data_IF_681036110731
#
_entry.id   IF_681036110731
#
_cell.length_a   1.000
_cell.length_b   1.000
_cell.length_c   1.000
_cell.angle_alpha   90.00
_cell.angle_beta   90.00
_cell.angle_gamma   90.00
#
_symmetry.space_group_name_H-M   'P 1'
#
loop_
_entity.id
_entity.type
_entity.pdbx_description
1 polymer ?
#
# COMPACT_ATOMS: atom_id res chain seq x y z
N UNK A 1 -7.91 -86.16 -60.47
CA UNK A 1 -8.84 -85.74 -61.87
C UNK A 1 -9.24 -84.81 -62.01
N UNK A 2 -7.98 -83.72 -62.95
CA UNK A 2 -7.50 -83.48 -64.70
C UNK A 2 -8.99 -83.53 -65.33
N UNK A 3 -8.82 -82.65 -66.02
CA UNK A 3 -9.07 -82.64 -67.65
C UNK A 3 -10.38 -82.12 -67.76
N UNK A 4 -10.50 -80.76 -68.61
CA UNK A 4 -11.82 -80.43 -69.68
C UNK A 4 -11.83 -78.63 -69.77
N UNK A 5 -11.21 -78.45 -70.15
CA UNK A 5 -11.89 -77.31 -71.78
C UNK A 5 -10.44 -76.30 -72.36
N UNK A 6 -10.41 -76.97 -73.62
CA UNK A 6 -9.55 -76.28 -74.48
C UNK A 6 -10.66 -75.53 -75.29
N UNK A 7 -9.58 -74.32 -75.84
CA UNK A 7 -9.28 -73.89 -77.06
C UNK A 7 -10.35 -72.47 -77.32
N UNK A 8 -10.31 -71.43 -77.52
CA UNK A 8 -9.35 -70.70 -78.98
C UNK A 8 -9.06 -69.38 -78.90
N UNK A 9 -7.97 -68.51 -78.31
CA UNK A 9 -6.71 -68.56 -79.32
C UNK A 9 -7.03 -67.12 -80.75
N UNK A 10 -5.89 -66.51 -80.77
CA UNK A 10 -5.22 -65.85 -81.82
C UNK A 10 -5.30 -64.50 -81.18
N UNK A 11 -4.22 -63.61 -81.41
CA UNK A 11 -3.82 -62.44 -81.37
C UNK A 11 -4.50 -61.38 -83.30
N UNK A 12 -4.32 -59.91 -82.89
CA UNK A 12 -3.55 -59.50 -83.29
C UNK A 12 -3.68 -57.65 -82.95
N UNK A 13 -2.24 -57.09 -82.94
CA UNK A 13 -1.45 -56.20 -82.37
C UNK A 13 -1.27 -55.36 -83.56
N UNK A 14 -1.49 -54.12 -84.04
CA UNK A 14 -1.19 -52.93 -84.78
C UNK A 14 -2.16 -52.45 -85.46
N UNK A 15 -2.08 -51.07 -84.81
CA UNK A 15 -2.37 -50.10 -85.71
C UNK A 15 -2.05 -48.32 -84.61
N UNK A 16 -0.95 -48.19 -84.94
CA UNK A 16 -0.78 -47.17 -84.30
C UNK A 16 -1.36 -45.61 -85.45
N UNK A 17 -2.08 -44.44 -84.45
CA UNK A 17 -2.71 -43.27 -84.65
C UNK A 17 -2.09 -42.46 -84.05
N UNK A 18 -1.22 -41.59 -84.30
CA UNK A 18 -1.05 -40.17 -83.48
C UNK A 18 -2.30 -39.11 -83.57
N UNK A 19 -2.44 -38.82 -82.09
CA UNK A 19 -3.38 -38.47 -81.75
C UNK A 19 -2.90 -36.89 -81.72
N UNK A 20 -2.83 -35.64 -82.70
CA UNK A 20 -2.15 -34.47 -82.28
C UNK A 20 -3.39 -33.82 -81.41
N UNK A 21 -2.54 -32.95 -80.10
CA UNK A 21 -3.11 -32.84 -79.10
C UNK A 21 -3.01 -31.18 -79.51
N UNK A 22 -4.27 -30.59 -80.24
CA UNK A 22 -3.99 -29.14 -80.38
C UNK A 22 -4.10 -27.85 -79.29
N UNK A 23 -2.84 -27.61 -79.22
CA UNK A 23 -2.48 -26.99 -78.10
C UNK A 23 -3.30 -25.59 -77.64
N UNK A 24 -3.84 -25.31 -78.79
CA UNK A 24 -4.84 -23.68 -78.54
C UNK A 24 -5.92 -23.78 -77.51
N UNK A 25 -6.54 -25.00 -77.88
CA UNK A 25 -7.81 -25.51 -77.34
C UNK A 25 -7.72 -25.65 -75.37
N UNK A 26 -6.67 -26.71 -75.06
CA UNK A 26 -6.24 -26.26 -73.84
C UNK A 26 -5.90 -24.97 -72.72
N UNK A 27 -5.65 -24.18 -73.78
CA UNK A 27 -5.62 -22.76 -72.74
C UNK A 27 -6.32 -22.18 -72.86
N UNK A 28 -7.60 -22.59 -73.43
CA UNK A 28 -8.60 -21.56 -73.32
C UNK A 28 -9.55 -22.68 -72.38
N UNK A 29 -9.51 -24.07 -71.78
CA UNK A 29 -10.83 -24.72 -71.18
C UNK A 29 -9.76 -24.17 -69.17
N UNK A 30 -8.18 -24.15 -69.76
CA UNK A 30 -8.00 -23.93 -67.91
C UNK A 30 -8.20 -22.55 -67.53
N UNK A 31 -8.33 -21.39 -69.10
CA UNK A 31 -8.24 -20.30 -68.90
C UNK A 31 -10.28 -19.83 -68.05
N UNK A 32 -10.89 -20.76 -68.88
CA UNK A 32 -12.31 -20.47 -68.14
C UNK A 32 -12.38 -21.35 -66.79
N UNK A 33 -11.87 -22.07 -66.54
CA UNK A 33 -11.24 -22.97 -65.19
C UNK A 33 -11.16 -21.66 -64.17
N UNK A 34 -9.89 -20.96 -64.82
CA UNK A 34 -9.78 -19.95 -63.47
C UNK A 34 -10.81 -18.84 -63.20
N UNK A 35 -11.57 -18.41 -63.99
CA UNK A 35 -12.77 -17.49 -64.00
C UNK A 35 -13.85 -17.93 -63.25
N UNK A 36 -13.69 -19.45 -62.99
CA UNK A 36 -15.07 -20.03 -62.25
C UNK A 36 -14.86 -20.63 -60.62
N UNK A 37 -13.33 -20.42 -60.46
CA UNK A 37 -13.14 -20.48 -59.17
C UNK A 37 -12.49 -18.96 -58.37
N UNK A 38 -12.59 -18.03 -59.07
CA UNK A 38 -12.50 -16.41 -58.60
C UNK A 38 -13.54 -16.01 -57.47
N UNK A 39 -14.49 -16.88 -57.38
CA UNK A 39 -15.52 -16.83 -56.17
C UNK A 39 -15.06 -17.19 -55.01
N UNK A 40 -14.38 -16.82 -54.24
CA UNK A 40 -14.27 -17.18 -52.87
C UNK A 40 -15.41 -17.33 -52.22
N UNK A 41 -16.33 -18.52 -51.41
CA UNK A 41 -17.01 -18.28 -50.57
C UNK A 41 -16.93 -16.70 -49.44
N UNK A 42 -17.58 -15.87 -49.88
CA UNK A 42 -17.73 -14.86 -49.07
C UNK A 42 -18.50 -15.70 -47.70
N UNK A 43 -18.03 -15.82 -46.86
CA UNK A 43 -18.42 -16.31 -45.45
C UNK A 43 -19.56 -16.97 -45.57
N UNK A 44 -20.12 -17.85 -45.06
CA UNK A 44 -22.07 -18.73 -45.14
C UNK A 44 -22.58 -17.35 -44.04
N UNK A 45 -23.49 -16.82 -44.98
CA UNK A 45 -23.89 -15.73 -43.95
C UNK A 45 -25.03 -16.47 -43.02
N UNK A 46 -25.11 -16.49 -41.95
CA UNK A 46 -25.79 -17.32 -40.65
C UNK A 46 -27.40 -16.38 -41.50
N UNK A 47 -27.87 -17.16 -41.39
CA UNK A 47 -29.46 -16.46 -41.85
C UNK A 47 -30.20 -16.57 -40.67
N UNK A 48 -29.54 -16.86 -39.27
CA UNK A 48 -30.54 -16.50 -38.21
C UNK A 48 -29.96 -15.53 -37.34
N UNK A 49 -30.52 -14.45 -36.66
CA UNK A 49 -29.53 -12.87 -35.69
C UNK A 49 -29.06 -14.09 -34.60
N UNK A 50 -27.60 -13.56 -34.55
CA UNK A 50 -26.86 -14.06 -33.76
C UNK A 50 -25.74 -12.83 -33.48
N UNK A 51 -25.58 -12.91 -31.98
CA UNK A 51 -24.56 -11.73 -31.79
C UNK A 51 -23.36 -12.50 -31.14
N UNK A 52 -22.20 -11.46 -30.70
CA UNK A 52 -20.88 -11.83 -30.19
C UNK A 52 -20.50 -11.20 -29.27
N UNK A 53 -20.16 -11.12 -27.87
CA UNK A 53 -20.13 -10.26 -27.20
C UNK A 53 -18.67 -10.47 -26.53
N UNK A 54 -18.19 -9.34 -26.68
CA UNK A 54 -16.42 -9.54 -26.00
C UNK A 54 -16.17 -8.12 -24.91
N UNK A 55 -15.65 -8.49 -23.82
CA UNK A 55 -14.95 -7.61 -23.08
C UNK A 55 -13.72 -7.47 -22.98
N UNK A 56 -13.80 -6.36 -22.15
CA UNK A 56 -12.23 -6.45 -21.38
C UNK A 56 -12.18 -7.55 -20.13
N UNK A 57 -11.14 -8.54 -20.04
CA UNK A 57 -11.66 -9.56 -19.17
C UNK A 57 -11.48 -9.31 -17.80
N UNK A 58 -10.94 -7.89 -17.52
CA UNK A 58 -10.78 -7.75 -15.72
C UNK A 58 -10.73 -6.34 -16.08
N UNK A 59 -11.32 -5.25 -14.61
CA UNK A 59 -10.54 -4.06 -14.39
C UNK A 59 -10.10 -3.86 -13.09
N UNK A 60 -9.55 -2.58 -13.10
CA UNK A 60 -9.13 -2.89 -11.29
C UNK A 60 -9.96 -1.17 -10.93
N UNK A 61 -10.62 -0.92 -9.71
CA UNK A 61 -11.25 0.21 -9.13
C UNK A 61 -10.45 0.68 -7.98
N UNK A 62 -9.42 1.68 -7.91
CA UNK A 62 -8.70 2.27 -6.60
C UNK A 62 -9.78 3.28 -6.08
N UNK A 63 -9.89 3.40 -4.93
CA UNK A 63 -10.47 3.69 -3.49
C UNK A 63 -9.60 4.35 -2.92
N UNK A 64 -8.48 4.77 -3.36
CA UNK A 64 -7.83 5.86 -2.37
C UNK A 64 -8.14 7.08 -2.16
N UNK A 65 -8.92 7.45 -2.77
CA UNK A 65 -9.69 8.97 -2.55
C UNK A 65 -10.89 9.08 -2.34
N UNK A 66 -11.37 7.59 -1.62
CA UNK A 66 -12.71 7.67 -0.99
C UNK A 66 -13.55 7.07 -2.49
N UNK A 67 -13.77 7.26 -3.59
CA UNK A 67 -14.70 6.63 -4.50
C UNK A 67 -13.83 6.61 -6.11
N UNK A 68 -13.92 5.75 -6.68
CA UNK A 68 -13.48 5.46 -7.70
C UNK A 68 -14.54 4.59 -8.98
N UNK A 69 -13.78 4.78 -9.89
CA UNK A 69 -14.49 3.93 -11.48
C UNK A 69 -13.77 3.69 -12.29
N UNK A 70 -13.69 2.62 -13.17
CA UNK A 70 -13.26 2.03 -14.39
C UNK A 70 -14.02 2.48 -15.11
N UNK A 71 -13.60 2.04 -16.48
CA UNK A 71 -14.35 1.77 -17.67
C UNK A 71 -14.00 0.95 -18.54
N UNK A 72 -14.97 -0.28 -18.56
CA UNK A 72 -14.89 -1.27 -19.52
C UNK A 72 -14.85 -1.24 -20.90
N UNK A 73 -13.97 -1.69 -21.85
CA UNK A 73 -14.40 -1.67 -22.71
C UNK A 73 -15.08 -3.03 -24.00
N UNK A 74 -16.50 -2.89 -24.37
CA UNK A 74 -17.07 -4.26 -25.28
C UNK A 74 -16.83 -4.19 -26.48
N UNK A 75 -17.05 -4.93 -27.31
CA UNK A 75 -17.11 -5.08 -28.85
C UNK A 75 -18.03 -6.20 -29.04
N UNK A 76 -19.03 -5.49 -29.72
CA UNK A 76 -20.30 -6.53 -30.30
C UNK A 76 -20.03 -6.86 -31.77
N UNK A 77 -20.01 -7.84 -32.31
CA UNK A 77 -19.70 -8.41 -33.46
C UNK A 77 -21.21 -8.90 -33.78
N UNK A 78 -21.75 -7.86 -35.47
CA UNK A 78 -23.04 -8.90 -35.73
C UNK A 78 -22.55 -10.13 -37.05
N UNK A 79 -22.42 -11.01 -36.65
CA UNK A 79 -21.64 -12.36 -37.80
C UNK A 79 -23.25 -12.40 -39.16
N UNK A 80 -24.00 -11.64 -39.12
CA UNK A 80 -24.93 -11.74 -40.21
C UNK A 80 -25.36 -10.84 -41.34
N UNK A 81 -26.02 -10.95 -42.49
CA UNK A 81 -26.19 -10.17 -43.47
C UNK A 81 -26.93 -8.49 -43.38
N UNK A 82 -27.77 -8.66 -42.05
CA UNK A 82 -29.06 -7.59 -41.83
C UNK A 82 -28.26 -7.02 -40.33
N UNK A 83 -28.65 -5.83 -40.37
CA UNK A 83 -28.63 -5.11 -39.09
C UNK A 83 -29.57 -5.55 -37.80
N UNK A 84 -28.78 -5.74 -36.62
CA UNK A 84 -29.34 -6.08 -35.64
C UNK A 84 -29.28 -5.08 -34.82
N UNK A 85 -30.30 -4.94 -33.89
CA UNK A 85 -30.15 -4.40 -32.83
C UNK A 85 -30.48 -4.83 -31.62
N UNK A 86 -29.34 -4.73 -30.86
CA UNK A 86 -29.16 -5.65 -29.55
C UNK A 86 -29.39 -4.93 -28.16
N UNK A 87 -30.59 -5.37 -27.60
CA UNK A 87 -30.34 -4.61 -25.95
C UNK A 87 -29.30 -4.79 -24.89
N UNK A 88 -29.14 -4.43 -24.08
CA UNK A 88 -27.68 -4.62 -23.27
C UNK A 88 -28.55 -4.27 -21.93
N UNK A 89 -27.52 -5.77 -21.21
CA UNK A 89 -28.30 -5.66 -19.68
C UNK A 89 -27.31 -5.64 -18.72
N UNK A 90 -27.07 -5.18 -17.41
CA UNK A 90 -25.87 -5.12 -16.95
C UNK A 90 -26.48 -5.55 -15.16
N UNK A 91 -25.77 -6.67 -14.57
CA UNK A 91 -25.82 -7.26 -13.51
C UNK A 91 -24.81 -7.15 -12.73
N UNK A 92 -24.65 -6.81 -11.74
CA UNK A 92 -23.11 -5.59 -11.26
C UNK A 92 -23.33 -5.85 -9.60
N UNK A 93 -24.16 -6.54 -9.13
CA UNK A 93 -24.31 -7.27 -7.66
C UNK A 93 -24.00 -5.34 -6.64
N UNK A 94 -22.97 -5.57 -6.09
CA UNK A 94 -22.52 -4.36 -5.06
C UNK A 94 -21.87 -2.99 -5.72
N UNK A 95 -21.61 -3.65 -6.82
CA UNK A 95 -21.07 -2.54 -7.94
C UNK A 95 -22.64 -1.40 -8.67
N UNK A 96 -21.64 -0.02 -9.34
CA UNK A 96 -22.60 0.83 -9.89
C UNK A 96 -22.23 0.68 -11.02
N UNK A 97 -23.09 0.20 -12.22
CA UNK A 97 -22.73 0.68 -13.45
C UNK A 97 -23.83 0.92 -14.02
N UNK A 98 -23.05 1.35 -15.53
CA UNK A 98 -23.39 2.70 -16.54
C UNK A 98 -23.30 2.23 -17.94
N UNK A 99 -23.85 2.26 -18.59
CA UNK A 99 -23.83 1.80 -20.42
C UNK A 99 -25.27 2.17 -21.32
N UNK A 100 -24.75 2.17 -22.56
CA UNK A 100 -25.94 1.88 -23.26
C UNK A 100 -27.36 1.16 -22.94
N UNK A 101 -28.24 1.48 -22.95
CA UNK A 101 -28.93 0.47 -23.18
C UNK A 101 -29.67 -0.62 -24.65
N UNK A 102 -29.14 -0.32 -25.77
CA UNK A 102 -28.95 -0.60 -26.16
C UNK A 102 -28.08 -0.66 -27.72
N UNK A 103 -27.40 -0.97 -28.49
CA UNK A 103 -26.25 -0.92 -29.62
C UNK A 103 -27.02 -1.88 -30.58
N UNK A 104 -26.65 -0.50 -31.64
CA UNK A 104 -27.02 -0.97 -33.40
C UNK A 104 -25.77 -1.58 -34.09
N UNK A 105 -26.28 -2.79 -34.83
CA UNK A 105 -24.80 -3.26 -35.39
C UNK A 105 -25.19 -3.68 -36.92
N UNK A 106 -24.17 -3.09 -37.82
CA UNK A 106 -24.81 -3.53 -39.49
C UNK A 106 -24.28 -4.80 -39.71
N UNK A 107 -24.82 -5.50 -40.83
CA UNK A 107 -24.15 -6.71 -41.11
C UNK A 107 -23.29 -7.05 -41.16
N UNK A 108 -21.87 -8.26 -40.96
CA UNK A 108 -20.95 -8.46 -40.93
C UNK A 108 -20.18 -7.31 -40.18
N UNK A 109 -20.50 -6.15 -39.48
CA UNK A 109 -19.73 -5.13 -38.95
C UNK A 109 -19.41 -5.68 -37.41
N UNK A 110 -18.56 -4.87 -36.48
CA UNK A 110 -18.52 -4.43 -35.05
C UNK A 110 -18.77 -3.52 -34.64
N UNK A 111 -19.42 -3.60 -33.67
CA UNK A 111 -19.49 -2.43 -32.68
C UNK A 111 -18.88 -2.17 -31.63
N UNK A 112 -18.00 -0.82 -30.85
CA UNK A 112 -17.37 -1.12 -29.93
C UNK A 112 -18.28 0.35 -29.06
N UNK A 113 -18.46 -0.21 -27.57
CA UNK A 113 -19.02 0.96 -26.44
C UNK A 113 -18.18 0.83 -25.56
N UNK A 114 -19.07 1.51 -24.31
CA UNK A 114 -18.21 1.65 -23.04
C UNK A 114 -19.09 1.79 -21.94
N UNK A 115 -18.68 0.67 -20.72
CA UNK A 115 -19.70 1.02 -19.57
C UNK A 115 -18.69 0.88 -18.70
N UNK A 116 -19.16 1.91 -17.55
CA UNK A 116 -18.46 2.41 -16.72
C UNK A 116 -19.13 1.94 -15.31
N UNK A 117 -18.04 1.12 -14.69
CA UNK A 117 -18.12 0.49 -13.50
C UNK A 117 -17.47 1.54 -12.14
N UNK A 118 -18.67 1.68 -11.17
CA UNK A 118 -18.17 2.94 -10.26
C UNK A 118 -18.65 1.81 -8.60
N UNK A 119 -17.42 2.11 -7.63
CA UNK A 119 -17.77 1.55 -6.43
C UNK A 119 -18.07 3.01 -5.01
N UNK A 120 -19.03 2.63 -4.64
CA UNK A 120 -19.05 3.58 -3.26
C UNK A 120 -17.94 3.42 -2.51
N UNK A 121 -17.81 5.20 -1.91
CA UNK A 121 -16.99 4.80 -0.28
C UNK A 121 -17.24 3.70 0.57
N UNK A 122 -16.25 3.07 0.67
CA UNK A 122 -16.62 1.41 2.18
C UNK A 122 -16.99 0.31 1.56
N UNK A 123 -16.76 0.80 0.03
CA UNK A 123 -16.88 -0.98 -0.82
C UNK A 123 -15.75 -1.78 -0.47
N UNK A 124 -16.03 -2.65 0.27
CA UNK A 124 -14.90 -4.26 0.42
C UNK A 124 -13.85 -4.09 -0.64
N UNK A 125 -12.87 -4.23 -0.34
CA UNK A 125 -11.44 -5.02 -0.90
C UNK A 125 -12.21 -6.36 -1.41
N UNK A 126 -12.00 -6.56 -2.64
CA UNK A 126 -12.20 -7.84 -3.42
C UNK A 126 -12.12 -8.34 -4.94
N UNK A 127 -12.61 -9.24 -5.80
CA UNK A 127 -13.14 -9.92 -6.95
C UNK A 127 -14.48 -9.66 -6.78
N UNK A 128 -15.18 -8.54 -7.54
CA UNK A 128 -16.55 -8.74 -7.81
C UNK A 128 -16.68 -9.22 -9.73
N UNK A 129 -17.99 -9.90 -9.66
CA UNK A 129 -18.03 -10.45 -10.79
C UNK A 129 -19.33 -9.05 -11.80
N UNK A 130 -18.56 -8.65 -12.82
CA UNK A 130 -19.95 -7.83 -13.43
C UNK A 130 -20.58 -8.40 -14.54
N UNK A 131 -21.49 -9.07 -15.13
CA UNK A 131 -22.11 -10.26 -15.96
C UNK A 131 -23.03 -8.76 -17.12
N UNK A 132 -22.51 -9.19 -18.58
CA UNK A 132 -22.81 -8.13 -19.77
C UNK A 132 -23.89 -9.21 -20.21
N UNK A 133 -25.43 -9.15 -20.41
CA UNK A 133 -26.03 -9.67 -21.23
C UNK A 133 -26.14 -8.72 -22.54
N UNK A 134 -26.61 -9.69 -23.80
CA UNK A 134 -27.04 -8.85 -24.94
C UNK A 134 -27.92 -9.48 -25.66
N UNK A 135 -28.73 -9.20 -26.07
CA UNK A 135 -30.36 -9.72 -26.14
C UNK A 135 -30.39 -8.96 -28.04
N UNK A 136 -31.01 -10.14 -28.79
CA UNK A 136 -30.75 -9.37 -30.08
C UNK A 136 -32.51 -9.13 -30.27
N UNK A 137 -33.04 -7.84 -30.21
CA UNK A 137 -34.88 -7.49 -29.95
C UNK A 137 -35.02 -7.65 -31.47
N UNK A 138 -34.15 -6.47 -32.52
CA UNK A 138 -34.89 -6.66 -33.89
C UNK A 138 -33.59 -7.40 -34.92
N UNK A 139 -33.80 -7.58 -36.01
CA UNK A 139 -33.11 -8.10 -37.14
C UNK A 139 -33.81 -7.77 -38.12
N UNK A 140 -32.98 -7.03 -39.23
CA UNK A 140 -33.97 -5.99 -40.46
C UNK A 140 -34.66 -5.17 -40.12
N UNK A 141 -35.01 -4.96 -38.80
CA UNK A 141 -36.16 -4.18 -38.35
C UNK A 141 -37.53 -5.25 -37.94
N UNK A 142 -37.19 -5.88 -37.96
CA UNK A 142 -38.22 -7.32 -37.77
C UNK A 142 -37.80 -7.49 -36.03
N UNK A 143 -38.91 -7.69 -35.12
CA UNK A 143 -38.70 -7.76 -33.69
C UNK A 143 -38.85 -9.33 -33.51
N UNK A 144 -37.53 -9.91 -33.17
CA UNK A 144 -36.79 -11.36 -33.05
C UNK A 144 -36.55 -11.33 -31.67
N UNK A 145 -37.12 -11.12 -30.84
CA UNK A 145 -36.98 -11.28 -28.97
C UNK A 145 -37.33 -12.62 -28.67
N UNK A 146 -38.73 -13.30 -29.42
CA UNK A 146 -39.32 -13.91 -29.29
C UNK A 146 -38.35 -15.53 -29.33
N UNK A 147 -37.29 -15.62 -29.65
CA UNK A 147 -36.58 -16.74 -30.34
C UNK A 147 -35.02 -16.45 -29.25
N UNK A 148 -34.51 -15.52 -28.69
CA UNK A 148 -33.94 -15.54 -27.64
C UNK A 148 -32.80 -15.94 -27.70
N UNK A 149 -31.87 -15.05 -28.81
CA UNK A 149 -30.63 -15.07 -29.38
C UNK A 149 -30.07 -14.31 -28.45
N UNK A 150 -29.07 -14.61 -27.38
CA UNK A 150 -28.18 -13.89 -26.63
C UNK A 150 -26.99 -14.28 -26.59
N UNK A 151 -26.66 -13.46 -26.13
CA UNK A 151 -25.38 -13.58 -25.40
C UNK A 151 -24.42 -13.12 -24.24
N UNK A 152 -23.54 -13.62 -23.47
CA UNK A 152 -23.51 -13.15 -22.25
C UNK A 152 -22.01 -13.20 -22.14
N UNK A 153 -21.34 -12.03 -21.14
CA UNK A 153 -20.10 -12.23 -21.26
C UNK A 153 -20.02 -11.62 -19.44
N UNK A 154 -18.21 -12.23 -18.99
CA UNK A 154 -18.59 -11.81 -17.27
C UNK A 154 -17.38 -11.32 -17.25
N UNK A 155 -17.13 -10.27 -16.68
CA UNK A 155 -16.08 -9.14 -16.42
C UNK A 155 -15.70 -9.84 -14.89
N UNK A 156 -14.33 -9.67 -14.64
CA UNK A 156 -13.87 -8.94 -13.20
C UNK A 156 -13.18 -8.22 -12.51
N UNK A 157 -13.90 -7.97 -11.87
CA UNK A 157 -13.59 -6.15 -11.25
C UNK A 157 -13.18 -6.20 -10.09
N UNK A 158 -11.89 -6.15 -10.03
CA UNK A 158 -10.95 -5.92 -8.36
C UNK A 158 -10.68 -4.42 -8.15
N UNK A 159 -11.84 -4.76 -6.33
CA UNK A 159 -11.67 -3.05 -5.78
C UNK A 159 -10.17 -3.61 -5.04
N UNK A 160 -9.59 -2.63 -5.11
CA UNK A 160 -8.68 -2.64 -4.50
C UNK A 160 -8.42 -1.99 -3.00
N UNK A 161 -7.32 -2.90 -2.23
CA UNK A 161 -7.33 -2.56 -0.66
C UNK A 161 -6.45 -1.31 -0.53
N UNK A 162 -7.76 -0.47 0.16
CA UNK A 162 -6.44 0.61 0.89
C UNK A 162 -6.66 0.94 2.59
N UNK A 163 -5.72 1.51 3.25
CA UNK A 163 -6.03 2.28 4.14
C UNK A 163 -5.29 3.68 4.29
N UNK A 164 -5.66 4.27 4.72
CA UNK A 164 -5.60 5.89 5.22
C UNK A 164 -5.75 5.84 6.52
N UNK A 165 -4.53 6.30 7.65
CA UNK A 165 -4.79 6.84 8.69
C UNK A 165 -4.38 8.28 9.05
N UNK A 166 -4.50 8.90 10.00
CA UNK A 166 -4.23 9.93 10.64
C UNK A 166 -4.21 10.11 12.26
N UNK A 167 -3.40 10.90 12.38
CA UNK A 167 -3.24 10.67 13.82
C UNK A 167 -2.70 12.24 14.85
N UNK A 168 -3.67 12.39 15.86
CA UNK A 168 -3.06 13.81 16.45
C UNK A 168 -2.02 13.43 17.68
N UNK A 169 -1.28 14.17 17.42
CA UNK A 169 -0.10 14.19 18.79
C UNK A 169 0.37 15.33 19.64
N UNK A 170 0.72 14.75 20.87
CA UNK A 170 1.38 16.29 21.87
C UNK A 170 2.46 16.20 21.00
N UNK A 171 2.50 18.49 21.00
CA UNK A 171 3.71 19.00 20.79
C UNK A 171 4.79 18.93 21.08
N UNK A 172 5.04 18.74 22.42
CA UNK A 172 6.49 18.42 22.98
C UNK A 172 5.19 17.84 24.67
N UNK A 173 6.40 16.91 24.86
CA UNK A 173 6.53 16.76 26.55
C UNK A 173 7.75 17.26 27.20
N UNK A 174 7.48 17.63 28.48
CA UNK A 174 8.23 18.01 29.36
C UNK A 174 8.08 17.14 30.64
N UNK A 175 8.77 16.68 31.62
CA UNK A 175 8.79 16.04 32.97
C UNK A 175 10.08 16.11 33.19
N UNK A 176 9.88 15.97 35.35
CA UNK A 176 10.73 15.44 36.30
C UNK A 176 11.45 14.28 36.26
N UNK A 177 12.52 14.24 36.30
CA UNK A 177 12.99 13.05 37.13
C UNK A 177 12.16 11.89 37.95
N UNK A 178 11.72 11.11 37.38
CA UNK A 178 10.78 9.86 38.26
C UNK A 178 9.59 10.14 37.84
N UNK A 179 9.14 11.32 37.57
CA UNK A 179 7.45 11.41 37.50
C UNK A 179 7.20 10.63 35.92
N UNK A 180 5.94 9.90 35.97
CA UNK A 180 5.50 9.45 35.15
C UNK A 180 4.68 10.25 34.27
N UNK A 181 4.85 9.73 32.58
CA UNK A 181 4.40 11.07 31.75
C UNK A 181 3.18 9.96 31.02
N UNK A 182 2.24 10.56 31.12
CA UNK A 182 0.52 10.21 30.83
C UNK A 182 0.55 11.41 29.23
N UNK A 183 0.21 10.13 27.95
CA UNK A 183 -0.23 11.12 27.32
C UNK A 183 -1.30 10.44 26.27
N UNK A 184 -2.20 10.96 25.54
CA UNK A 184 -2.72 10.15 24.61
C UNK A 184 -2.75 10.43 23.03
N UNK A 185 -2.52 9.95 22.28
CA UNK A 185 -2.70 9.69 20.31
C UNK A 185 -4.03 8.83 20.04
N UNK A 186 -4.59 10.10 19.26
CA UNK A 186 -5.74 9.67 18.93
C UNK A 186 -5.59 9.35 17.24
N UNK A 187 -5.87 7.74 16.84
CA UNK A 187 -5.94 7.73 15.69
C UNK A 187 -7.34 7.64 14.65
N UNK A 188 -7.14 8.60 13.45
CA UNK A 188 -8.50 7.93 12.68
C UNK A 188 -7.90 7.15 11.43
N UNK A 189 -8.59 6.18 11.54
CA UNK A 189 -8.52 5.73 9.70
C UNK A 189 -9.63 5.54 9.11
N UNK A 190 -9.12 5.00 7.57
CA UNK A 190 -10.77 4.69 6.30
C UNK A 190 -9.57 3.68 5.79
N UNK A 191 -10.93 2.67 5.72
CA UNK A 191 -10.12 1.46 4.83
C UNK A 191 -11.21 0.43 4.26
N UNK A 192 -11.20 -0.47 3.38
CA UNK A 192 -11.86 -1.29 2.72
C UNK A 192 -11.96 -2.33 2.68
N UNK A 193 -10.59 -2.84 3.79
CA UNK A 193 -10.54 -4.32 4.59
C UNK A 193 -10.76 -4.74 5.76
N UNK A 194 -11.60 -5.43 5.79
CA UNK A 194 -11.48 -6.35 7.96
C UNK A 194 -9.62 -6.07 8.22
N UNK A 195 -9.12 -5.43 9.02
CA UNK A 195 -7.62 -4.99 8.85
C UNK A 195 -8.04 -4.50 10.72
N UNK A 196 -7.31 -5.09 11.80
CA UNK A 196 -6.65 -4.81 12.76
C UNK A 196 -5.22 -4.46 12.73
N UNK A 197 -5.14 -3.02 13.14
CA UNK A 197 -3.75 -2.76 13.26
C UNK A 197 -2.90 -2.47 14.94
N UNK A 198 -1.98 -2.73 15.32
CA UNK A 198 -1.56 -2.93 16.90
C UNK A 198 -0.66 -1.25 16.25
N UNK A 199 -1.20 -0.64 17.40
CA UNK A 199 -0.04 0.82 17.44
C UNK A 199 0.59 0.75 18.54
N UNK A 200 1.97 1.08 18.95
CA UNK A 200 2.95 0.69 19.37
C UNK A 200 3.80 2.25 19.77
N UNK A 201 4.20 2.07 20.84
CA UNK A 201 5.09 3.10 21.48
C UNK A 201 6.42 2.99 21.11
N UNK A 202 7.33 4.31 20.98
CA UNK A 202 8.88 3.66 20.91
C UNK A 202 9.23 4.95 21.61
N UNK A 203 10.72 4.76 22.27
CA UNK A 203 11.46 6.00 22.77
C UNK A 203 13.04 6.04 21.96
N UNK A 204 13.19 7.33 21.55
CA UNK A 204 14.50 7.26 20.95
C UNK A 204 15.74 8.39 21.67
N UNK A 205 16.43 8.22 21.76
CA UNK A 205 17.20 9.39 22.27
C UNK A 205 17.31 10.36 20.66
N UNK A 206 17.85 11.72 21.38
CA UNK A 206 18.67 12.46 20.33
C UNK A 206 19.28 12.05 19.52
N UNK A 207 19.27 12.10 18.66
CA UNK A 207 20.39 11.64 17.10
C UNK A 207 20.38 10.58 16.90
N UNK A 208 19.39 9.86 17.36
CA UNK A 208 19.22 8.26 16.83
C UNK A 208 19.22 8.45 15.36
N UNK A 209 19.08 7.26 14.88
CA UNK A 209 18.80 6.90 13.61
C UNK A 209 18.25 5.63 13.36
N UNK A 210 18.12 5.03 13.90
CA UNK A 210 17.41 3.39 14.37
C UNK A 210 16.58 3.11 15.61
N UNK A 211 15.41 1.82 15.60
CA UNK A 211 15.43 1.89 16.95
C UNK A 211 15.88 1.14 17.75
N UNK A 212 16.02 1.24 18.93
CA UNK A 212 16.84 0.36 20.18
C UNK A 212 16.29 0.47 21.29
N UNK A 213 16.98 -0.22 22.18
CA UNK A 213 16.31 -0.44 23.30
C UNK A 213 16.02 0.81 24.10
N UNK A 214 15.31 0.78 25.28
CA UNK A 214 14.91 2.07 25.53
C UNK A 214 16.41 2.30 27.06
N UNK A 215 16.27 3.81 27.06
CA UNK A 215 17.46 3.88 28.04
C UNK A 215 17.23 3.38 29.51
N UNK A 216 18.15 3.13 30.35
CA UNK A 216 18.05 2.86 31.80
C UNK A 216 16.87 3.49 32.52
N UNK A 217 16.07 3.27 33.16
CA UNK A 217 15.25 3.65 33.45
C UNK A 217 13.57 4.39 33.37
N UNK A 218 13.54 4.37 32.04
CA UNK A 218 12.47 4.56 31.38
C UNK A 218 11.68 2.81 30.90
N UNK A 219 10.51 3.12 31.28
CA UNK A 219 9.74 1.67 31.08
C UNK A 219 8.27 2.04 30.72
N UNK A 220 7.81 1.78 29.53
CA UNK A 220 6.46 1.62 29.30
C UNK A 220 5.63 1.30 30.13
N UNK A 221 4.34 1.54 30.63
CA UNK A 221 3.72 1.29 31.38
C UNK A 221 2.16 1.12 31.66
N UNK A 222 2.28 1.64 29.64
CA UNK A 222 0.72 1.22 29.36
C UNK A 222 -0.16 0.47 29.67
N UNK A 223 -1.38 0.01 29.70
CA UNK A 223 -2.41 -0.83 30.20
C UNK A 223 -3.33 -1.32 29.00
N UNK A 224 -2.82 -2.33 28.51
CA UNK A 224 -3.84 -2.65 27.21
C UNK A 224 -3.20 -2.22 26.33
N UNK A 225 -3.14 -3.10 25.09
CA UNK A 225 -2.88 -2.66 23.78
C UNK A 225 -3.74 -2.18 23.11
N UNK A 226 -3.30 -1.12 22.29
CA UNK A 226 -4.05 0.17 21.35
C UNK A 226 -3.93 -0.60 20.19
N UNK A 227 -5.34 -1.16 19.46
CA UNK A 227 -5.51 -1.22 18.13
C UNK A 227 -6.96 -0.98 17.69
N UNK A 228 -6.83 -0.35 16.48
CA UNK A 228 -7.62 0.17 15.55
C UNK A 228 -8.36 -1.21 15.01
N UNK A 229 -9.92 -1.11 14.35
CA UNK A 229 -10.07 -2.34 14.17
C UNK A 229 -11.46 -2.13 13.36
N UNK A 230 -11.53 -2.49 12.17
CA UNK A 230 -13.17 -2.13 11.08
C UNK A 230 -13.83 -2.51 11.47
N UNK A 231 -15.11 -1.93 10.99
CA UNK A 231 -15.44 -1.04 10.64
C UNK A 231 -14.47 0.68 10.86
N UNK A 232 -13.73 0.61 10.06
CA UNK A 232 -12.55 2.19 10.77
C UNK A 232 -13.43 3.08 11.42
N UNK A 233 -12.75 3.95 12.42
CA UNK A 233 -13.36 4.65 13.37
C UNK A 233 -12.26 5.51 13.79
N UNK A 234 -12.41 5.81 14.79
CA UNK A 234 -11.17 6.48 15.72
C UNK A 234 -10.99 5.68 17.21
N UNK A 235 -9.84 5.60 17.46
CA UNK A 235 -9.33 4.76 18.71
C UNK A 235 -8.36 5.98 19.22
N UNK A 236 -8.88 6.18 20.90
CA UNK A 236 -7.89 7.29 21.14
C UNK A 236 -7.23 6.26 22.39
N UNK A 237 -5.77 6.17 21.63
CA UNK A 237 -4.59 5.37 22.57
C UNK A 237 -4.11 6.09 23.75
N UNK A 238 -4.03 5.51 24.99
CA UNK A 238 -3.82 6.05 26.11
C UNK A 238 -2.23 5.25 26.59
N UNK A 239 -0.90 6.49 26.80
CA UNK A 239 -0.07 6.09 26.58
C UNK A 239 0.82 6.13 27.91
N UNK A 240 1.62 5.47 28.99
CA UNK A 240 1.91 5.82 30.43
C UNK A 240 3.38 5.33 30.48
N UNK A 241 4.34 6.34 30.51
CA UNK A 241 5.75 6.11 30.53
C UNK A 241 6.74 6.48 31.98
N UNK A 242 7.21 5.70 32.76
CA UNK A 242 7.86 5.96 33.99
C UNK A 242 9.56 6.67 33.21
N UNK A 243 10.01 7.85 34.37
CA UNK A 243 11.10 8.25 33.89
C UNK A 243 12.18 7.91 34.98
N UNK A 244 13.57 8.02 34.67
CA UNK A 244 14.63 7.94 35.17
C UNK A 244 14.33 8.89 36.54
N UNK A 245 14.66 8.23 37.66
CA UNK A 245 14.43 9.07 39.24
C UNK A 245 16.18 9.34 39.67
N UNK A 246 16.84 9.25 39.15
CA UNK A 246 18.20 9.58 39.06
C UNK A 246 18.77 10.21 38.40
N UNK A 247 18.65 11.07 37.34
CA UNK A 247 19.29 11.77 36.11
C UNK A 247 20.09 13.27 37.02
N UNK A 248 21.21 13.39 36.19
CA UNK A 248 22.10 13.76 36.60
C UNK A 248 22.42 14.70 35.90
N UNK A 249 21.78 14.92 34.71
CA UNK A 249 21.67 15.90 33.47
C UNK A 249 20.53 15.82 32.52
N UNK A 250 19.78 16.61 32.41
CA UNK A 250 18.18 16.84 31.57
C UNK A 250 18.54 15.96 30.60
N UNK A 251 17.61 14.84 30.33
CA UNK A 251 17.63 14.47 29.09
C UNK A 251 16.94 14.43 27.98
N UNK A 252 17.55 14.50 26.42
CA UNK A 252 16.06 14.90 25.69
C UNK A 252 16.25 13.51 24.45
N UNK A 253 15.15 13.64 23.84
CA UNK A 253 14.63 12.56 22.99
C UNK A 253 13.38 12.70 22.41
N UNK A 254 12.87 11.81 21.61
CA UNK A 254 11.34 12.08 21.51
C UNK A 254 11.06 10.43 21.66
N UNK A 255 9.86 10.25 21.29
CA UNK A 255 8.42 9.40 21.21
C UNK A 255 8.20 9.29 19.91
N UNK A 256 7.57 8.03 19.32
CA UNK A 256 7.42 7.89 18.01
C UNK A 256 6.19 7.13 18.44
N UNK A 257 4.44 7.23 18.40
CA UNK A 257 3.85 6.01 18.13
C UNK A 257 3.40 6.22 16.58
N UNK A 258 3.37 4.93 16.38
CA UNK A 258 3.48 4.52 15.14
C UNK A 258 3.07 3.10 15.16
N UNK A 259 1.60 2.95 14.04
CA UNK A 259 1.06 1.31 13.79
C UNK A 259 2.00 0.32 12.97
N UNK A 260 1.64 -0.83 12.61
CA UNK A 260 2.33 -1.73 12.35
C UNK A 260 2.85 -1.46 10.63
N UNK A 261 2.09 -1.00 9.90
CA UNK A 261 2.05 -1.05 8.20
C UNK A 261 3.03 0.69 7.94
N UNK A 262 3.34 1.40 8.99
CA UNK A 262 3.82 2.75 9.11
C UNK A 262 5.36 2.65 9.15
N UNK A 263 6.14 3.21 8.28
CA UNK A 263 7.48 3.30 8.28
C UNK A 263 7.41 4.59 8.86
N UNK A 264 8.03 4.99 10.33
CA UNK A 264 8.15 6.64 10.96
C UNK A 264 9.69 6.91 10.63
N UNK A 265 10.72 6.25 9.94
CA UNK A 265 12.33 7.35 9.49
C UNK A 265 12.69 7.10 10.62
N UNK A 266 12.48 6.12 11.75
CA UNK A 266 13.37 6.44 12.89
C UNK A 266 14.56 7.35 13.20
N UNK A 267 13.84 8.22 13.79
CA UNK A 267 14.50 9.67 14.10
C UNK A 267 13.87 10.68 14.88
N UNK A 268 14.54 11.36 15.69
CA UNK A 268 13.67 12.88 16.32
C UNK A 268 12.87 13.56 15.12
N UNK A 269 13.44 13.84 13.72
CA UNK A 269 13.12 14.57 12.95
C UNK A 269 12.05 14.03 11.93
N UNK A 270 11.73 12.75 12.47
CA UNK A 270 10.56 12.80 11.90
C UNK A 270 8.91 13.46 11.93
N UNK A 271 8.12 13.02 10.90
CA UNK A 271 6.95 13.16 11.17
C UNK A 271 5.77 12.74 12.58
N UNK A 272 6.42 11.47 12.24
CA UNK A 272 5.74 10.50 13.59
C UNK A 272 6.32 10.96 14.96
N UNK A 273 7.70 11.54 15.01
CA UNK A 273 8.21 12.03 16.82
C UNK A 273 8.01 12.95 16.81
N UNK A 274 7.37 13.17 18.70
CA UNK A 274 7.48 14.33 19.13
C UNK A 274 8.49 14.46 20.39
N UNK A 275 8.90 15.50 20.37
CA UNK A 275 9.81 15.82 21.68
C UNK A 275 9.54 15.30 23.00
N UNK A 276 10.38 14.76 23.68
CA UNK A 276 10.47 14.03 25.12
C UNK A 276 11.65 15.09 26.30
N UNK A 277 11.19 15.82 27.13
CA UNK A 277 12.45 16.40 27.91
C UNK A 277 12.40 16.19 29.21
N UNK A 278 13.39 15.19 29.63
CA UNK A 278 13.39 15.06 31.37
C UNK A 278 14.14 16.15 31.95
N UNK A 279 14.08 16.30 32.65
CA UNK A 279 14.48 17.50 33.60
C UNK A 279 15.22 16.77 34.48
N UNK A 280 16.78 17.14 35.13
CA UNK A 280 16.98 16.64 36.14
C UNK A 280 15.98 17.25 37.46
N UNK A 281 15.57 16.53 38.21
CA UNK A 281 14.80 16.71 39.73
C UNK A 281 15.87 17.18 40.86
N UNK A 282 15.66 18.59 41.07
CA UNK A 282 16.28 18.93 42.09
C UNK A 282 16.48 18.31 42.96
N UNK A 283 17.59 17.87 43.95
CA UNK A 283 17.55 17.59 45.06
C UNK A 283 17.57 18.68 45.59
N UNK A 284 16.56 18.75 46.37
CA UNK A 284 16.71 19.99 47.93
C UNK A 284 17.71 18.98 48.60
N UNK A 285 18.98 19.27 48.65
CA UNK A 285 19.95 19.08 49.82
C UNK A 285 19.09 19.41 50.58
N UNK A 286 18.19 18.55 51.71
CA UNK A 286 18.70 19.48 53.43
C UNK A 286 19.69 19.81 52.99
N UNK A 287 19.88 21.28 53.24
CA UNK A 287 20.64 22.14 54.58
C UNK A 287 20.31 20.99 55.76
N UNK A 288 21.16 20.51 56.22
CA UNK A 288 21.57 20.20 57.51
C UNK A 288 21.63 21.13 57.88
N UNK A 289 20.89 21.76 58.51
CA UNK A 289 20.83 22.91 59.29
C UNK A 289 20.64 22.18 60.26
N UNK A 290 22.52 21.95 60.98
CA UNK A 290 23.13 21.78 62.27
C UNK A 290 22.63 22.62 62.91
N UNK A 291 21.24 22.74 63.54
CA UNK A 291 20.83 24.04 64.79
C UNK A 291 21.36 22.93 65.93
N UNK A 292 23.00 23.90 66.03
CA UNK A 292 23.97 23.47 67.28
C UNK A 292 23.46 25.18 67.15
N UNK A 293 22.15 25.20 68.16
CA UNK A 293 22.21 25.37 69.44
C UNK A 293 23.25 25.42 70.48
N UNK A 294 24.53 25.99 70.60
CA UNK A 294 25.23 25.90 71.33
C UNK A 294 26.77 26.21 70.39
N UNK A 295 27.47 27.40 70.61
CA UNK A 295 28.28 27.76 70.40
C UNK A 295 29.95 27.21 70.70
N UNK A 296 30.05 26.89 69.65
CA UNK A 296 31.85 26.28 69.24
C UNK A 296 32.87 26.86 68.38
N UNK A 297 32.28 28.11 67.99
CA UNK A 297 32.98 28.89 67.36
C UNK A 297 33.27 30.54 68.13
N UNK A 298 33.15 30.08 68.89
CA UNK A 298 33.59 31.63 69.73
C UNK A 298 34.42 31.39 70.78
N UNK A 299 34.87 29.96 70.91
CA UNK A 299 36.45 29.63 71.41
C UNK A 299 37.62 29.30 70.21
N UNK A 300 37.42 29.82 69.18
CA UNK A 300 38.30 30.62 68.43
C UNK A 300 38.70 31.91 68.17
N UNK A 301 37.85 32.37 68.75
CA UNK A 301 38.19 34.61 68.77
C UNK A 301 38.87 34.97 67.37
N UNK A 302 38.20 34.64 66.19
CA UNK A 302 38.01 35.02 65.00
C UNK A 302 36.74 36.82 64.60
N UNK A 303 37.02 37.57 65.67
CA UNK A 303 36.16 38.53 64.97
C UNK A 303 36.22 39.19 63.63
N UNK A 304 35.59 40.14 62.65
CA UNK A 304 35.61 40.47 61.14
C UNK A 304 36.69 41.48 61.11
N UNK A 305 37.32 41.95 62.24
CA UNK A 305 38.07 43.11 62.28
C UNK A 305 39.72 42.59 62.36
N UNK A 306 39.61 41.24 62.18
CA UNK A 306 41.12 40.90 61.79
C UNK A 306 41.16 40.18 60.77
N UNK A 307 40.60 39.77 59.83
CA UNK A 307 40.31 39.30 58.33
C UNK A 307 42.02 39.29 57.42
N UNK A 308 42.36 40.38 57.63
CA UNK A 308 43.46 41.39 57.01
C UNK A 308 45.10 40.42 57.36
N UNK A 309 45.04 40.11 58.72
CA UNK A 309 46.57 39.15 59.58
C UNK A 309 46.19 37.51 59.26
N UNK A 310 45.20 36.93 59.04
CA UNK A 310 45.02 35.34 58.64
C UNK A 310 45.87 35.47 57.27
N UNK A 311 45.81 35.85 56.24
CA UNK A 311 46.43 35.46 54.80
C UNK A 311 47.77 36.01 54.46
N UNK A 312 48.28 37.13 56.05
CA UNK A 312 49.63 37.40 55.99
C UNK A 312 50.55 36.38 56.73
N UNK A 313 50.28 35.61 58.09
CA UNK A 313 50.98 34.88 59.41
C UNK A 313 51.32 33.80 58.71
N UNK A 314 50.42 32.87 57.69
CA UNK A 314 50.97 31.54 56.66
C UNK A 314 52.54 31.97 56.71
N UNK A 315 52.67 33.09 55.96
CA UNK A 315 54.02 33.46 55.00
C UNK A 315 55.24 33.87 56.09
N UNK A 316 55.05 34.64 56.77
CA UNK A 316 55.99 35.10 58.19
C UNK A 316 56.83 34.18 58.85
N UNK A 317 55.75 33.19 59.27
CA UNK A 317 56.25 32.09 60.09
C UNK A 317 57.14 30.82 59.19
N UNK A 318 57.03 30.76 57.80
CA UNK A 318 58.05 30.06 57.10
C UNK A 318 59.02 30.54 56.76
N UNK A 319 59.12 32.22 56.72
CA UNK A 319 60.32 32.75 56.49
C UNK A 319 61.18 33.04 57.78
N UNK A 320 60.72 32.84 59.04
CA UNK A 320 61.33 32.77 60.29
C UNK A 320 62.20 31.94 60.31
N UNK A 321 61.50 30.03 60.14
CA UNK A 321 61.73 28.74 60.44
C UNK A 321 62.50 28.78 59.33
N UNK A 322 62.79 29.66 58.01
CA UNK A 322 63.77 29.02 56.51
C UNK A 322 64.99 30.16 57.21
N UNK A 323 64.72 31.08 58.27
CA UNK A 323 66.39 32.11 58.17
C UNK A 323 67.13 31.66 59.63
N UNK A 324 65.72 31.22 60.92
CA UNK A 324 66.42 30.28 61.63
C UNK A 324 67.04 28.80 61.53
N UNK A 325 66.88 28.14 60.54
CA UNK A 325 67.78 27.26 60.21
C UNK A 325 69.26 27.55 59.11
N UNK A 326 69.10 28.29 58.35
CA UNK A 326 70.28 29.13 57.77
C UNK A 326 71.32 29.31 58.80
N UNK A 327 70.84 29.96 60.24
CA UNK A 327 71.56 30.77 60.61
C UNK A 327 71.88 29.33 61.91
N UNK A 328 71.37 28.46 61.77
CA UNK A 328 71.57 27.46 62.68
C UNK A 328 72.85 26.46 62.00
N UNK A 329 72.79 26.46 60.40
CA UNK A 329 73.80 25.58 59.66
C UNK A 329 74.67 26.51 59.14
N UNK A 330 75.17 27.79 59.96
CA UNK A 330 76.20 28.80 59.49
C UNK A 330 76.65 28.41 60.83
N UNK A 331 76.30 28.36 61.83
CA UNK A 331 77.05 27.88 63.31
C UNK A 331 77.40 26.68 63.49
N UNK A 332 77.48 25.61 62.58
CA UNK A 332 77.43 24.33 62.57
C UNK A 332 78.74 24.19 61.71
N UNK A 333 79.59 24.81 61.13
CA UNK A 333 80.75 24.72 59.94
C UNK A 333 81.73 25.89 60.48
#
# INVERSE_FOLDING_TARGET
MSSGAIHTNVYDSRKSGSFVINRSFSVIFISSMLVLCGISPSGSAQVLPETDLECDDSTEIDLSDGAGSSVINCELTNPTAFAEKVELTYQSGALDTAGPGSVTVEGGQTSTFQIVIASSSGQSAGTYEVNVSAVVTEWNGVPVSIFGFSDEEGVEVEVLPYTTCSSSRPSAIFAEAGEDVAFSVVYSCDSNEDISMSISLHLLEKGSSQEGMWPSGFNDMSVGGCNIQNPMGSVSCDFILTTPSNLQEKWEGCLIVVDEVSNPGWSCSSDFAFPLTVNERETVVPSVGIDVNGTILEELGVTEENQVYFIGGGAGLVVLLISLIVILRRRRS
#
